data_IF_196364779365
#
_entry.id   IF_196364779365
#
_cell.length_a   1.000
_cell.length_b   1.000
_cell.length_c   1.000
_cell.angle_alpha   90.00
_cell.angle_beta   90.00
_cell.angle_gamma   90.00
#
_symmetry.space_group_name_H-M   'P 1'
#
loop_
_entity.id
_entity.type
_entity.pdbx_description
1 polymer ?
#
# COMPACT_ATOMS: atom_id res chain seq x y z
N UNK A 1 3.09 13.51 20.71
CA UNK A 1 2.65 12.84 19.67
C UNK A 1 2.02 12.08 19.22
N UNK A 2 1.12 12.09 18.51
CA UNK A 2 0.92 10.20 18.01
C UNK A 2 1.43 9.94 16.83
N UNK A 3 1.87 8.22 17.03
CA UNK A 3 2.73 7.76 15.88
C UNK A 3 1.66 7.19 15.20
N UNK A 4 1.47 7.49 13.65
CA UNK A 4 0.91 7.05 12.50
C UNK A 4 1.72 6.25 12.00
N UNK A 5 1.38 5.05 11.87
CA UNK A 5 1.78 3.61 11.09
C UNK A 5 0.75 3.54 9.80
N UNK A 6 1.54 3.78 8.84
CA UNK A 6 0.84 3.66 7.49
C UNK A 6 0.54 2.75 7.05
N UNK A 7 0.01 2.31 6.07
CA UNK A 7 -0.46 1.48 5.44
C UNK A 7 0.67 1.21 4.32
N UNK A 8 1.54 -0.50 4.31
CA UNK A 8 2.49 -0.28 3.70
C UNK A 8 1.86 -1.11 1.99
N UNK A 9 2.48 -0.26 1.04
CA UNK A 9 2.55 -0.74 -0.27
C UNK A 9 3.47 -1.34 -0.53
N UNK A 10 4.00 -2.47 -1.46
CA UNK A 10 5.06 -3.37 -1.75
C UNK A 10 5.34 -2.26 -3.09
N UNK A 11 6.32 -1.39 -2.75
CA UNK A 11 6.82 -0.45 -4.02
C UNK A 11 7.60 -1.34 -5.00
N UNK A 12 8.40 -2.48 -5.02
CA UNK A 12 8.70 -3.40 -5.33
C UNK A 12 8.08 -3.91 -6.44
N UNK A 13 6.87 -4.09 -6.36
CA UNK A 13 5.67 -4.49 -7.38
C UNK A 13 5.37 -3.15 -8.47
N UNK A 14 5.39 -1.86 -7.94
CA UNK A 14 4.97 -1.08 -8.99
C UNK A 14 6.46 0.16 -8.98
N UNK A 15 6.98 -0.66 -9.95
CA UNK A 15 8.47 0.29 -10.32
C UNK A 15 8.17 0.94 -11.92
N UNK A 16 8.83 1.62 -12.02
CA UNK A 16 9.10 2.42 -13.54
C UNK A 16 9.89 1.05 -14.47
N UNK A 17 8.96 0.82 -15.53
CA UNK A 17 10.12 -0.03 -16.93
C UNK A 17 11.21 0.14 -17.04
N UNK A 18 11.97 -1.03 -16.91
CA UNK A 18 13.25 -1.35 -17.29
C UNK A 18 13.61 -0.42 -18.48
N UNK A 19 14.83 0.05 -19.14
CA UNK A 19 15.08 0.03 -20.49
C UNK A 19 15.17 -1.20 -21.53
N UNK A 20 15.09 -2.26 -20.65
CA UNK A 20 15.37 -3.53 -21.50
C UNK A 20 14.02 -3.55 -21.49
N UNK A 21 12.85 -3.55 -21.00
CA UNK A 21 11.68 -3.84 -20.78
C UNK A 21 10.68 -2.74 -21.93
N UNK A 22 11.29 -1.75 -22.06
CA UNK A 22 10.45 -0.65 -23.22
C UNK A 22 11.07 -0.73 -24.66
N UNK A 23 12.04 -1.74 -25.05
CA UNK A 23 12.36 -2.47 -26.19
C UNK A 23 12.15 -3.64 -26.60
N UNK A 24 11.65 -4.31 -25.72
CA UNK A 24 11.51 -5.95 -25.54
C UNK A 24 9.79 -6.02 -26.62
N UNK A 25 9.95 -6.59 -27.87
CA UNK A 25 8.69 -7.03 -28.42
C UNK A 25 7.44 -7.49 -27.72
N UNK A 26 6.72 -7.11 -27.20
CA UNK A 26 5.28 -6.69 -26.62
C UNK A 26 4.84 -8.26 -25.96
N UNK A 27 5.97 -8.97 -25.39
CA UNK A 27 5.45 -9.92 -24.24
C UNK A 27 4.81 -10.21 -23.59
N UNK A 28 3.21 -10.52 -23.90
CA UNK A 28 2.38 -10.87 -22.87
C UNK A 28 1.43 -9.68 -22.60
N UNK A 29 1.47 -8.19 -23.31
CA UNK A 29 0.80 -7.11 -23.27
C UNK A 29 -0.58 -7.04 -23.83
N UNK A 30 -1.67 -6.77 -23.27
CA UNK A 30 -2.64 -6.48 -23.43
C UNK A 30 -2.67 -5.76 -24.73
N UNK A 31 -3.45 -6.30 -25.88
CA UNK A 31 -3.30 -5.63 -27.27
C UNK A 31 -4.07 -3.85 -27.15
N UNK A 32 -4.88 -3.58 -26.63
CA UNK A 32 -5.70 -2.40 -26.11
C UNK A 32 -5.23 -1.31 -25.28
N UNK A 33 -3.72 -1.62 -24.70
CA UNK A 33 -3.01 -0.96 -24.17
C UNK A 33 -2.00 -0.01 -25.20
N UNK A 34 -2.20 1.37 -25.13
CA UNK A 34 -1.45 2.58 -25.84
C UNK A 34 0.16 2.02 -25.38
N UNK A 35 1.23 2.20 -25.71
CA UNK A 35 2.67 1.99 -25.64
C UNK A 35 3.61 2.92 -24.50
N UNK A 36 3.88 2.60 -24.07
CA UNK A 36 4.84 3.42 -22.91
C UNK A 36 5.49 4.34 -23.03
N UNK A 37 5.64 5.88 -22.66
CA UNK A 37 5.71 7.00 -22.96
C UNK A 37 7.57 6.41 -22.99
N UNK A 38 8.31 7.42 -23.15
CA UNK A 38 9.85 7.54 -23.50
C UNK A 38 10.18 7.39 -21.32
N UNK A 39 11.27 6.94 -21.48
CA UNK A 39 11.85 7.07 -19.97
C UNK A 39 11.47 8.23 -19.39
N UNK A 40 11.32 8.29 -17.84
CA UNK A 40 10.55 9.59 -17.06
C UNK A 40 11.87 10.23 -16.81
N UNK A 41 13.12 9.94 -17.50
CA UNK A 41 14.81 10.66 -17.58
C UNK A 41 14.48 11.71 -18.32
N UNK A 42 14.02 11.83 -19.45
CA UNK A 42 14.21 12.59 -20.97
C UNK A 42 13.08 13.32 -20.26
N UNK A 43 12.94 15.29 -20.84
CA UNK A 43 12.31 16.24 -20.19
C UNK A 43 11.02 16.57 -21.61
N UNK A 44 9.96 16.25 -21.43
CA UNK A 44 8.68 16.39 -22.69
C UNK A 44 9.30 17.39 -23.43
N UNK A 45 9.20 17.72 -24.33
CA UNK A 45 8.90 18.43 -25.40
C UNK A 45 7.17 19.26 -25.71
N UNK A 46 7.41 20.08 -26.20
CA UNK A 46 6.29 20.86 -26.84
C UNK A 46 5.35 19.98 -27.22
N UNK A 47 5.13 19.24 -28.06
CA UNK A 47 4.32 18.44 -29.41
C UNK A 47 4.27 16.77 -28.58
N UNK A 48 5.06 16.51 -27.23
CA UNK A 48 4.96 15.54 -26.34
C UNK A 48 3.64 14.88 -26.19
N UNK A 49 3.00 13.61 -26.18
CA UNK A 49 1.95 13.16 -25.92
C UNK A 49 1.73 12.98 -24.58
N UNK A 50 1.00 13.96 -23.82
CA UNK A 50 0.79 13.49 -21.75
C UNK A 50 -0.16 12.71 -21.88
N UNK A 51 0.09 11.49 -21.56
CA UNK A 51 -0.92 10.20 -20.79
C UNK A 51 -1.64 10.93 -19.47
N UNK A 52 -2.21 10.93 -18.93
CA UNK A 52 -3.49 11.43 -17.74
C UNK A 52 -3.75 9.75 -17.78
N UNK A 53 -3.05 9.22 -16.28
CA UNK A 53 -3.86 7.82 -15.99
C UNK A 53 -4.35 7.70 -15.03
N UNK A 54 -6.17 7.24 -14.74
CA UNK A 54 -7.04 7.01 -13.79
C UNK A 54 -7.31 5.65 -13.81
N UNK A 55 -6.92 4.89 -12.57
CA UNK A 55 -7.32 3.78 -11.67
C UNK A 55 -8.13 3.98 -10.43
N UNK A 56 -9.58 3.55 -10.46
CA UNK A 56 -10.37 3.68 -9.61
C UNK A 56 -11.72 2.90 -9.83
N UNK A 57 -12.45 2.89 -8.83
CA UNK A 57 -13.93 2.23 -8.74
C UNK A 57 -14.62 3.71 -9.36
N UNK A 58 -15.39 2.97 -10.35
CA UNK A 58 -16.16 4.43 -10.93
C UNK A 58 -17.70 4.94 -10.22
N UNK A 59 -17.32 5.70 -9.09
CA UNK A 59 -18.25 5.70 -7.99
C UNK A 59 -18.42 6.83 -7.34
N UNK A 60 -19.39 7.46 -7.05
CA UNK A 60 -19.73 9.07 -6.79
C UNK A 60 -18.29 9.75 -5.64
N UNK A 61 -18.13 8.54 -4.91
CA UNK A 61 -17.31 8.68 -3.80
C UNK A 61 -15.82 8.69 -4.44
N UNK A 62 -15.28 8.46 -5.35
CA UNK A 62 -14.07 8.23 -5.83
C UNK A 62 -14.15 9.36 -7.34
N UNK A 63 -15.24 10.04 -6.63
CA UNK A 63 -14.96 11.67 -7.79
C UNK A 63 -15.36 11.36 -9.17
N UNK A 64 -16.23 10.30 -9.69
CA UNK A 64 -16.57 10.25 -11.00
C UNK A 64 -17.20 11.34 -12.17
N UNK A 65 -17.85 12.21 -11.42
CA UNK A 65 -18.70 12.87 -11.96
C UNK A 65 -17.72 13.85 -12.05
N UNK A 66 -16.86 13.78 -10.99
CA UNK A 66 -15.95 15.57 -10.96
C UNK A 66 -14.77 14.90 -12.71
N UNK A 67 -14.74 13.65 -12.48
CA UNK A 67 -13.50 13.27 -14.12
C UNK A 67 -14.77 13.35 -15.39
N UNK A 68 -15.48 13.51 -15.17
CA UNK A 68 -17.20 13.52 -16.34
C UNK A 68 -17.00 14.73 -16.96
N UNK A 69 -17.24 16.00 -15.82
CA UNK A 69 -17.22 17.55 -15.86
C UNK A 69 -15.75 18.00 -16.40
N UNK A 70 -14.51 17.34 -15.80
CA UNK A 70 -13.29 17.88 -16.01
C UNK A 70 -12.92 17.61 -17.69
N UNK A 71 -12.91 16.30 -17.78
CA UNK A 71 -11.84 15.56 -18.60
C UNK A 71 -12.18 16.47 -19.85
N UNK A 72 -13.49 16.91 -20.31
CA UNK A 72 -14.14 17.52 -21.56
C UNK A 72 -12.59 19.18 -21.69
N UNK A 73 -12.63 19.49 -20.63
CA UNK A 73 -12.29 21.16 -20.21
C UNK A 73 -10.84 20.60 -20.24
N UNK A 74 -10.17 19.99 -19.60
CA UNK A 74 -8.39 19.10 -19.70
C UNK A 74 -8.62 19.77 -21.25
N UNK A 75 -8.83 18.25 -21.90
CA UNK A 75 -8.47 18.14 -23.42
C UNK A 75 -9.05 19.11 -23.89
N UNK A 76 -9.44 20.06 -23.92
CA UNK A 76 -9.66 21.14 -24.48
C UNK A 76 -8.51 22.43 -24.55
N UNK A 77 -8.13 22.49 -23.17
CA UNK A 77 -7.02 23.26 -22.71
C UNK A 77 -5.61 22.68 -23.57
N UNK A 78 -5.97 21.21 -23.36
CA UNK A 78 -4.22 20.75 -23.42
C UNK A 78 -4.60 19.72 -24.98
N UNK A 79 -4.40 20.44 -26.05
CA UNK A 79 -4.39 19.08 -26.99
C UNK A 79 -3.84 18.20 -27.08
N UNK A 80 -2.85 17.94 -26.28
CA UNK A 80 -1.64 17.10 -26.80
C UNK A 80 -1.60 16.08 -25.46
N UNK A 81 -2.64 16.02 -24.64
CA UNK A 81 -3.36 15.40 -23.46
C UNK A 81 -4.06 14.02 -23.94
N UNK A 82 -4.02 13.42 -23.15
CA UNK A 82 -4.88 11.84 -23.11
C UNK A 82 -4.32 11.46 -21.99
N UNK A 83 -6.25 11.02 -21.95
CA UNK A 83 -6.36 9.57 -20.66
C UNK A 83 -6.63 8.66 -20.92
N UNK A 84 -6.44 7.78 -20.17
CA UNK A 84 -5.87 6.23 -19.83
C UNK A 84 -6.85 6.03 -18.79
N UNK A 85 -8.07 5.16 -18.86
CA UNK A 85 -9.21 5.20 -17.53
C UNK A 85 -8.98 3.55 -17.58
N UNK A 86 -9.08 3.03 -16.27
CA UNK A 86 -9.40 1.75 -15.63
C UNK A 86 -10.23 2.20 -14.52
N UNK A 87 -11.09 0.79 -14.56
CA UNK A 87 -12.20 1.02 -13.45
C UNK A 87 -13.47 0.16 -13.84
N UNK A 88 -13.95 -0.60 -12.51
CA UNK A 88 -15.77 -0.15 -13.29
C UNK A 88 -16.47 -0.10 -12.12
N UNK A 89 -17.60 0.21 -12.67
CA UNK A 89 -18.67 0.93 -11.47
C UNK A 89 -20.03 1.20 -12.08
N UNK A 90 -20.53 1.88 -11.37
CA UNK A 90 -22.23 2.50 -11.86
C UNK A 90 -22.07 3.38 -12.83
N UNK A 91 -21.23 4.19 -12.51
CA UNK A 91 -20.70 5.14 -13.61
C UNK A 91 -19.97 5.08 -14.56
N UNK A 92 -19.99 3.92 -14.97
CA UNK A 92 -19.00 3.78 -16.47
C UNK A 92 -19.74 4.61 -17.51
N UNK A 93 -21.35 4.32 -17.42
CA UNK A 93 -22.45 4.59 -18.56
C UNK A 93 -22.27 5.87 -18.46
N UNK A 94 -22.56 6.82 -17.48
CA UNK A 94 -22.10 7.92 -17.74
C UNK A 94 -21.20 8.69 -18.33
N UNK A 95 -19.99 7.78 -17.56
CA UNK A 95 -18.62 8.32 -18.63
C UNK A 95 -18.94 8.12 -20.33
N UNK A 96 -18.99 6.67 -20.79
CA UNK A 96 -18.98 6.49 -21.51
C UNK A 96 -20.02 7.26 -22.80
N UNK A 97 -21.09 7.53 -22.39
CA UNK A 97 -22.16 8.99 -22.33
C UNK A 97 -21.67 10.14 -22.73
N UNK A 98 -20.67 10.54 -22.08
CA UNK A 98 -19.53 11.77 -21.89
C UNK A 98 -18.81 11.77 -23.21
N UNK A 99 -18.07 10.59 -23.35
CA UNK A 99 -17.43 10.48 -24.79
C UNK A 99 -17.79 10.50 -25.83
N UNK A 100 -18.96 10.33 -26.01
CA UNK A 100 -20.12 10.14 -27.29
C UNK A 100 -20.30 11.33 -27.56
N UNK A 101 -20.89 11.98 -26.23
CA UNK A 101 -21.02 13.51 -26.55
C UNK A 101 -20.07 14.70 -26.87
N UNK A 102 -18.86 14.78 -26.42
CA UNK A 102 -17.67 15.14 -26.57
C UNK A 102 -17.11 14.91 -27.81
N UNK A 103 -17.38 13.65 -28.56
CA UNK A 103 -16.36 13.59 -29.22
C UNK A 103 -14.74 13.16 -28.95
N UNK A 104 -15.01 12.06 -27.65
CA UNK A 104 -13.28 12.54 -27.17
C UNK A 104 -13.25 10.73 -27.45
N UNK A 105 -13.32 9.53 -27.74
CA UNK A 105 -12.78 8.53 -27.96
C UNK A 105 -11.37 8.61 -28.44
N UNK A 106 -11.27 9.05 -29.54
CA UNK A 106 -9.56 9.33 -29.90
C UNK A 106 -8.44 9.61 -28.70
N UNK A 107 -9.16 10.06 -27.92
CA UNK A 107 -8.35 10.87 -26.76
C UNK A 107 -8.68 10.31 -25.16
N UNK A 108 -9.46 9.08 -25.00
CA UNK A 108 -10.12 9.17 -23.83
C UNK A 108 -10.18 7.44 -24.43
N UNK A 109 -8.72 6.67 -23.64
CA UNK A 109 -8.95 5.11 -23.83
C UNK A 109 -9.87 4.80 -22.40
N UNK A 110 -10.68 4.11 -22.42
CA UNK A 110 -11.45 3.03 -21.37
C UNK A 110 -11.24 1.85 -20.73
N UNK A 111 -10.46 1.47 -20.38
CA UNK A 111 -10.10 0.14 -20.51
C UNK A 111 -10.54 -0.99 -19.75
N UNK A 112 -11.61 -0.41 -18.69
CA UNK A 112 -12.91 -1.59 -18.17
C UNK A 112 -11.77 -2.16 -16.90
N UNK A 113 -12.36 -3.10 -15.98
CA UNK A 113 -11.59 -3.40 -15.09
C UNK A 113 -10.34 -3.97 -15.04
N UNK A 114 -9.31 -3.73 -14.65
CA UNK A 114 -7.79 -4.08 -14.29
C UNK A 114 -7.62 -4.95 -13.20
N UNK A 115 -6.61 -6.11 -13.51
CA UNK A 115 -6.70 -7.17 -11.95
C UNK A 115 -5.57 -6.71 -11.75
N UNK A 116 -5.12 -6.97 -10.26
CA UNK A 116 -4.08 -6.03 -9.70
C UNK A 116 -2.61 -6.36 -10.26
N UNK A 117 -2.47 -7.33 -10.14
CA UNK A 117 -1.11 -7.84 -11.22
C UNK A 117 -0.86 -7.10 -12.49
N UNK A 118 -1.83 -6.08 -13.16
CA UNK A 118 -1.98 -5.44 -14.37
C UNK A 118 -1.66 -4.40 -14.19
N UNK A 119 -1.90 -3.50 -12.98
CA UNK A 119 -2.08 -2.11 -12.44
C UNK A 119 -1.02 -1.27 -12.95
N UNK A 120 0.31 -1.79 -12.30
CA UNK A 120 1.75 -1.48 -13.06
C UNK A 120 1.39 -1.11 -14.16
N UNK A 121 1.12 -2.20 -15.22
CA UNK A 121 1.41 -1.90 -16.52
C UNK A 121 0.32 -0.80 -17.52
N UNK A 122 -0.41 -0.44 -16.72
CA UNK A 122 -1.45 0.88 -17.09
C UNK A 122 -0.99 2.28 -16.27
N UNK A 123 0.05 1.69 -15.01
CA UNK A 123 0.51 2.94 -14.65
C UNK A 123 1.54 3.54 -15.23
N UNK A 124 2.23 2.89 -15.75
CA UNK A 124 4.37 2.87 -16.54
C UNK A 124 3.01 3.47 -17.96
N UNK A 125 2.38 3.54 -18.68
CA UNK A 125 1.88 4.26 -19.58
C UNK A 125 1.63 5.82 -19.32
N UNK A 126 1.49 6.42 -17.95
CA UNK A 126 1.21 7.30 -17.70
C UNK A 126 2.30 8.42 -17.66
N UNK A 127 2.27 9.73 -17.57
CA UNK A 127 2.72 10.92 -16.86
C UNK A 127 2.46 11.03 -15.26
N UNK A 128 0.89 11.67 -15.08
CA UNK A 128 0.28 12.02 -14.11
C UNK A 128 -0.52 10.99 -14.20
N UNK A 129 -0.90 10.91 -12.39
CA UNK A 129 -2.12 10.01 -12.21
C UNK A 129 -3.10 11.29 -11.67
N UNK A 130 -4.48 11.12 -12.11
CA UNK A 130 -5.51 11.85 -11.15
C UNK A 130 -6.24 11.09 -10.25
N UNK A 131 -6.58 11.73 -9.33
CA UNK A 131 -7.61 11.08 -8.31
C UNK A 131 -8.65 12.23 -7.80
N UNK A 132 -9.44 12.50 -8.23
CA UNK A 132 -10.78 13.27 -7.79
C UNK A 132 -11.47 12.80 -7.03
N UNK A 133 -11.04 11.85 -6.12
CA UNK A 133 -11.88 11.17 -4.97
C UNK A 133 -12.30 12.59 -3.98
N UNK A 134 -14.20 12.12 -4.12
CA UNK A 134 -14.58 13.33 -2.54
C UNK A 134 -14.05 12.48 -1.39
N UNK A 135 -13.79 11.45 -1.23
CA UNK A 135 -13.47 10.85 0.49
C UNK A 135 -12.09 9.76 0.33
N UNK A 136 -11.30 10.30 0.88
CA UNK A 136 -10.39 8.89 0.95
C UNK A 136 -9.43 9.17 2.39
N UNK A 137 -8.58 7.75 2.69
CA UNK A 137 -8.23 7.59 3.84
C UNK A 137 -6.78 7.58 4.22
N UNK A 138 -6.30 6.89 2.67
CA UNK A 138 -4.47 6.85 2.82
C UNK A 138 -4.57 6.56 0.99
N UNK A 139 -5.63 6.01 0.31
CA UNK A 139 -5.49 6.47 -1.04
C UNK A 139 -3.87 5.35 -1.41
N UNK A 140 -3.85 3.91 -1.04
CA UNK A 140 -2.62 3.11 -1.39
C UNK A 140 -2.09 3.08 -3.28
N UNK A 141 -3.30 3.43 -3.69
CA UNK A 141 -2.92 4.06 -5.35
C UNK A 141 -1.95 4.85 -5.94
N UNK A 142 -2.49 6.15 -4.70
CA UNK A 142 -0.95 7.18 -5.03
C UNK A 142 0.12 6.75 -4.89
N UNK A 143 0.80 5.97 -3.80
CA UNK A 143 1.71 4.87 -3.60
C UNK A 143 1.94 4.75 -4.57
N UNK A 144 1.36 3.70 -5.06
CA UNK A 144 1.48 2.77 -6.16
C UNK A 144 2.01 3.79 -7.53
N UNK A 145 1.25 4.41 -7.74
CA UNK A 145 1.39 5.71 -9.16
C UNK A 145 2.69 6.24 -8.88
N UNK A 146 2.94 7.08 -7.65
CA UNK A 146 4.34 7.38 -7.47
C UNK A 146 5.66 6.44 -7.84
N UNK A 147 5.13 5.32 -7.38
CA UNK A 147 6.33 4.27 -7.12
C UNK A 147 6.46 3.96 -8.58
N UNK A 148 5.24 4.37 -9.70
CA UNK A 148 5.43 4.13 -11.52
C UNK A 148 6.32 5.00 -11.64
N UNK A 149 6.99 6.68 -10.96
CA UNK A 149 7.13 8.01 -11.53
C UNK A 149 6.17 9.11 -11.62
N UNK A 150 5.19 8.62 -11.29
CA UNK A 150 3.79 9.60 -11.98
C UNK A 150 3.71 10.38 -10.99
N UNK A 151 3.04 12.34 -11.79
CA UNK A 151 3.36 13.00 -10.78
C UNK A 151 2.09 12.88 -10.15
N UNK A 152 1.02 13.22 -9.11
CA UNK A 152 0.26 12.56 -8.70
C UNK A 152 -0.95 14.28 -8.55
N UNK A 153 -1.60 14.20 -8.98
CA UNK A 153 -2.84 15.44 -9.01
C UNK A 153 -4.04 14.23 -8.41
N UNK A 154 -4.51 15.27 -7.11
CA UNK A 154 -5.45 14.60 -6.52
C UNK A 154 -6.32 15.70 -5.65
N UNK A 155 -7.51 15.29 -5.08
CA UNK A 155 -8.23 15.97 -4.22
C UNK A 155 -7.46 16.43 -2.87
N UNK A 156 -7.56 17.08 -1.71
CA UNK A 156 -7.51 17.46 -0.59
C UNK A 156 -8.38 17.26 0.43
N UNK A 157 -8.34 15.87 0.33
CA UNK A 157 -9.67 15.43 1.24
C UNK A 157 -8.76 14.08 2.24
N UNK A 158 -9.36 13.67 3.45
CA UNK A 158 -9.00 13.35 4.49
C UNK A 158 -7.45 13.04 4.49
N UNK A 159 -7.21 11.99 5.12
CA UNK A 159 -5.46 11.96 4.79
C UNK A 159 -4.28 11.88 3.76
N UNK A 160 -5.25 12.27 2.67
CA UNK A 160 -4.13 12.47 1.23
C UNK A 160 -3.46 13.30 1.57
N UNK A 161 -3.46 14.52 2.06
CA UNK A 161 -2.26 15.52 2.06
C UNK A 161 -1.08 14.87 2.78
N UNK A 162 -1.02 13.76 3.58
CA UNK A 162 -0.34 13.17 4.47
C UNK A 162 0.83 11.99 3.63
N UNK A 163 0.30 11.42 2.42
CA UNK A 163 0.50 10.32 1.77
C UNK A 163 1.77 10.70 1.07
N UNK A 164 2.11 11.54 0.25
CA UNK A 164 3.08 11.78 -0.20
C UNK A 164 3.55 13.11 -0.36
N UNK A 165 5.09 13.36 -0.45
CA UNK A 165 5.40 14.40 -0.20
C UNK A 165 4.83 16.12 -1.44
N UNK A 166 4.95 16.65 -1.14
CA UNK A 166 4.18 18.24 -1.78
C UNK A 166 4.90 18.13 -3.32
N UNK A 167 6.36 17.81 -3.34
CA UNK A 167 6.46 17.97 -4.49
C UNK A 167 6.65 16.85 -5.44
N UNK A 168 5.98 15.91 -5.42
CA UNK A 168 5.18 14.66 -5.75
C UNK A 168 3.60 14.97 -6.08
N UNK A 169 2.93 15.96 -5.49
CA UNK A 169 1.78 16.16 -5.65
C UNK A 169 1.53 17.54 -5.69
N UNK A 170 0.41 17.83 -7.30
CA UNK A 170 -0.44 18.58 -6.95
C UNK A 170 -2.42 18.74 -6.35
N UNK A 171 -2.34 19.35 -5.35
CA UNK A 171 -3.58 19.36 -4.65
C UNK A 171 -4.92 20.20 -5.82
N UNK A 172 -5.90 19.59 -5.27
CA UNK A 172 -7.22 19.99 -5.92
C UNK A 172 -7.81 20.28 -4.77
N UNK A 173 -9.39 21.48 -4.83
CA UNK A 173 -10.48 21.07 -4.22
C UNK A 173 -11.67 19.97 -4.75
N UNK A 174 -12.29 19.43 -4.38
CA UNK A 174 -13.16 18.22 -4.90
C UNK A 174 -14.16 19.17 -5.19
N UNK A 175 -13.44 20.31 -5.93
CA UNK A 175 -14.63 21.32 -7.10
C UNK A 175 -14.04 20.92 -8.86
N UNK A 176 -14.84 21.28 -9.61
CA UNK A 176 -14.62 20.92 -11.29
C UNK A 176 -13.21 22.33 -11.79
N UNK A 177 -13.68 23.70 -11.35
CA UNK A 177 -12.58 24.11 -11.67
C UNK A 177 -11.17 24.33 -11.20
N UNK A 178 -11.07 23.53 -9.82
CA UNK A 178 -9.78 23.88 -9.27
C UNK A 178 -9.07 22.56 -9.67
N UNK A 179 -9.92 21.46 -10.12
CA UNK A 179 -9.89 19.88 -10.80
C UNK A 179 -8.66 20.48 -11.96
N UNK A 180 -9.45 21.13 -12.67
CA UNK A 180 -9.00 21.56 -13.94
C UNK A 180 -8.04 21.98 -14.01
N UNK A 181 -7.15 23.19 -12.90
CA UNK A 181 -6.55 24.16 -12.72
C UNK A 181 -5.54 23.31 -12.60
N UNK A 182 -5.37 22.41 -10.65
CA UNK A 182 -4.23 21.70 -10.43
C UNK A 182 -3.57 20.26 -11.69
N UNK A 183 -4.83 20.23 -12.61
CA UNK A 183 -4.47 19.72 -14.21
C UNK A 183 -3.66 19.54 -14.56
N UNK A 184 -4.61 21.32 -15.21
CA UNK A 184 -2.88 21.92 -15.86
C UNK A 184 -1.86 22.58 -14.94
N UNK A 185 -1.93 22.93 -14.23
CA UNK A 185 -0.72 23.31 -13.23
C UNK A 185 0.80 22.15 -13.60
N UNK A 186 0.28 21.03 -13.49
CA UNK A 186 0.73 19.88 -13.16
C UNK A 186 1.17 19.29 -14.67
N UNK A 187 0.50 19.41 -15.75
CA UNK A 187 0.64 19.39 -17.28
C UNK A 187 1.90 20.45 -17.49
N UNK A 188 1.85 22.04 -17.25
CA UNK A 188 2.63 22.75 -17.23
C UNK A 188 3.91 22.79 -16.83
N UNK A 189 3.85 21.68 -15.05
CA UNK A 189 5.30 21.59 -14.32
C UNK A 189 6.43 20.33 -15.43
N UNK A 190 5.17 19.68 -16.18
CA UNK A 190 6.19 18.45 -17.03
C UNK A 190 6.77 19.07 -18.18
N UNK A 191 6.32 20.30 -18.45
CA UNK A 191 6.33 20.95 -20.00
C UNK A 191 7.36 22.12 -19.57
N UNK A 192 7.76 22.12 -18.80
CA UNK A 192 8.63 23.25 -17.70
C UNK A 192 9.80 23.15 -18.42
N UNK A 193 10.60 23.95 -17.96
CA UNK A 193 12.06 24.61 -18.55
C UNK A 193 13.31 24.56 -16.83
N UNK A 194 14.36 24.33 -16.56
CA UNK A 194 14.99 24.65 -16.00
C UNK A 194 14.46 24.27 -14.53
N UNK A 195 14.74 24.90 -13.37
CA UNK A 195 14.15 24.74 -12.27
C UNK A 195 12.71 24.63 -11.95
N UNK A 196 11.51 25.06 -12.80
CA UNK A 196 10.51 24.56 -13.34
C UNK A 196 9.28 23.08 -13.06
N UNK A 197 10.86 22.20 -14.19
CA UNK A 197 10.82 20.89 -14.55
C UNK A 197 11.02 20.15 -13.66
N UNK A 198 9.67 18.98 -13.11
CA UNK A 198 9.67 18.08 -12.20
C UNK A 198 10.22 16.95 -12.27
N UNK A 199 11.33 16.79 -12.04
CA UNK A 199 12.26 15.24 -11.45
C UNK A 199 11.58 14.47 -11.11
N UNK A 200 10.89 13.84 -12.00
CA UNK A 200 10.24 12.27 -11.80
C UNK A 200 11.06 10.91 -11.25
N UNK A 201 12.00 10.86 -12.05
CA UNK A 201 13.07 9.53 -12.17
C UNK A 201 13.49 9.33 -10.77
N UNK A 202 13.25 10.36 -9.57
CA UNK A 202 13.64 9.86 -7.93
C UNK A 202 12.19 9.31 -7.57
N UNK A 203 11.00 9.25 -7.85
CA UNK A 203 9.99 9.50 -7.57
C UNK A 203 9.66 8.04 -6.77
N UNK A 204 10.22 6.78 -7.51
CA UNK A 204 10.22 5.53 -7.18
C UNK A 204 11.06 4.93 -6.18
N UNK A 205 12.23 5.48 -5.50
CA UNK A 205 13.25 5.46 -4.88
C UNK A 205 12.69 6.02 -3.86
N UNK A 206 12.38 7.76 -3.60
CA UNK A 206 11.92 8.49 -2.17
C UNK A 206 11.08 7.30 -2.04
N UNK A 207 9.69 7.03 -2.86
CA UNK A 207 8.54 6.13 -2.16
C UNK A 207 8.78 4.98 -1.75
N UNK A 208 9.92 4.41 -2.24
CA UNK A 208 10.67 2.33 -1.80
C UNK A 208 10.92 2.97 -0.20
N UNK A 209 11.76 4.12 0.18
CA UNK A 209 12.31 4.51 1.95
C UNK A 209 11.62 5.32 2.26
N UNK A 210 10.60 5.62 1.77
CA UNK A 210 9.04 5.77 2.96
C UNK A 210 8.40 4.93 3.48
N UNK A 211 7.74 4.14 2.53
CA UNK A 211 6.76 2.75 2.82
C UNK A 211 7.54 1.23 2.29
N UNK A 212 7.75 0.78 4.08
CA UNK A 212 8.44 -0.40 3.80
C UNK A 212 7.68 -1.28 5.54
N UNK A 213 7.32 -2.44 4.06
CA UNK A 213 6.42 -3.18 5.27
C UNK A 213 7.49 -3.29 6.15
N UNK A 214 8.84 -4.04 5.98
CA UNK A 214 9.40 -4.32 7.62
C UNK A 214 10.06 -3.71 8.32
N UNK A 215 9.94 -2.27 7.95
CA UNK A 215 9.87 -0.67 9.00
C UNK A 215 8.72 -0.50 9.66
N UNK A 216 7.13 -1.19 9.00
CA UNK A 216 5.81 -0.80 9.28
C UNK A 216 5.64 -2.00 10.62
N UNK A 217 6.54 -3.23 10.49
CA UNK A 217 6.20 -4.28 11.51
C UNK A 217 7.33 -3.98 11.96
N UNK A 218 8.55 -3.42 12.33
CA UNK A 218 9.56 -3.32 13.27
C UNK A 218 8.91 -2.00 13.96
N UNK A 219 8.10 -1.03 13.47
CA UNK A 219 7.68 -0.07 14.85
C UNK A 219 6.64 -0.45 15.22
N UNK A 220 5.47 -1.45 14.91
CA UNK A 220 4.34 -2.04 15.22
C UNK A 220 4.67 -2.96 16.43
N UNK A 221 5.77 -3.43 15.99
CA UNK A 221 6.17 -4.67 17.30
C UNK A 221 6.69 -3.93 18.49
N UNK A 222 7.56 -2.78 18.32
CA UNK A 222 7.85 -1.56 19.23
C UNK A 222 6.60 -1.32 20.21
N UNK A 223 5.51 -1.26 19.15
CA UNK A 223 4.33 -0.53 20.37
C UNK A 223 3.51 -1.78 20.84
N UNK A 224 3.52 -2.91 20.37
CA UNK A 224 3.11 -4.37 21.03
C UNK A 224 4.27 -4.50 22.20
N UNK A 225 5.71 -4.37 22.37
CA UNK A 225 6.60 -4.53 23.09
C UNK A 225 6.14 -3.67 24.05
N UNK A 226 6.48 -2.13 23.77
CA UNK A 226 6.19 -1.10 25.16
C UNK A 226 4.97 -1.47 25.37
N UNK A 227 3.83 -1.97 25.33
CA UNK A 227 2.48 -2.73 25.83
C UNK A 227 2.63 -3.30 26.41
N UNK A 228 3.73 -4.76 26.06
CA UNK A 228 3.42 -5.75 26.98
C UNK A 228 4.52 -5.83 28.11
N UNK A 229 5.84 -5.08 28.09
CA UNK A 229 6.64 -4.52 28.75
C UNK A 229 6.11 -3.40 29.99
N UNK A 230 4.61 -2.64 29.47
CA UNK A 230 3.84 -2.07 30.83
C UNK A 230 2.70 -3.20 31.24
N UNK A 231 2.97 -4.08 30.89
CA UNK A 231 2.65 -5.25 31.88
C UNK A 231 2.79 -4.67 33.75
N UNK A 232 2.27 -3.22 34.37
CA UNK A 232 2.16 -2.90 35.09
C UNK A 232 0.83 -4.05 35.48
N UNK A 233 0.58 -5.18 36.38
CA UNK A 233 -0.22 -6.27 36.94
C UNK A 233 -1.06 -5.25 37.14
N UNK A 234 -2.35 -5.28 36.38
CA UNK A 234 -3.69 -4.31 37.05
C UNK A 234 -3.25 -3.16 37.90
N UNK A 235 -3.66 -2.00 36.99
CA UNK A 235 -3.91 -0.80 37.25
C UNK A 235 -5.59 -1.26 37.72
N UNK A 236 -5.43 -1.48 39.33
CA UNK A 236 -6.47 -2.47 40.04
C UNK A 236 -7.91 -2.35 39.30
N UNK A 237 -9.13 -2.89 39.54
CA UNK A 237 -10.46 -2.67 38.55
C UNK A 237 -10.84 -1.22 39.64
N UNK A 238 -10.02 -0.84 40.74
CA UNK A 238 -10.81 0.21 41.37
C UNK A 238 -10.39 1.19 40.59
N UNK A 239 -9.30 1.55 39.63
CA UNK A 239 -8.41 3.05 39.23
C UNK A 239 -9.20 2.86 37.73
N UNK A 240 -10.30 1.46 37.61
CA UNK A 240 -10.93 1.70 35.93
C UNK A 240 -11.88 2.45 36.55
N UNK A 241 -12.75 1.62 37.93
CA UNK A 241 -14.41 1.98 38.41
C UNK A 241 -13.36 3.66 38.68
N UNK A 242 -12.83 4.58 39.10
CA UNK A 242 -12.56 5.80 39.27
C UNK A 242 -12.68 6.53 38.21
N UNK A 243 -12.15 6.16 37.33
CA UNK A 243 -12.48 6.68 35.45
C UNK A 243 -13.61 6.71 35.42
N UNK A 244 -14.56 5.63 35.28
CA UNK A 244 -15.91 5.30 35.41
C UNK A 244 -16.55 6.82 36.10
N UNK A 245 -16.40 6.67 37.40
CA UNK A 245 -17.26 7.42 37.93
C UNK A 245 -16.87 8.40 37.84
N UNK A 246 -15.91 9.12 36.81
CA UNK A 246 -15.72 10.94 36.79
C UNK A 246 -16.30 11.05 35.77
N UNK A 247 -17.06 10.11 34.90
CA UNK A 247 -17.67 10.48 33.87
C UNK A 247 -19.26 10.63 34.21
N UNK A 248 -19.20 11.89 34.82
CA UNK A 248 -20.95 12.55 34.79
C UNK A 248 -21.79 11.57 36.20
N UNK A 249 -22.55 12.27 37.01
CA UNK A 249 -23.29 11.61 37.96
C UNK A 249 -24.12 10.86 37.72
N UNK A 250 -24.85 9.92 36.66
CA UNK A 250 -25.65 9.26 36.31
C UNK A 250 -25.01 8.51 35.16
N UNK A 251 -24.49 8.80 34.07
CA UNK A 251 -23.72 8.20 33.32
C UNK A 251 -22.19 7.06 33.90
N UNK A 252 -21.69 7.72 35.19
CA UNK A 252 -21.02 7.17 35.77
C UNK A 252 -21.05 6.18 36.23
N UNK A 253 -22.11 6.28 37.21
CA UNK A 253 -22.81 5.10 37.99
C UNK A 253 -23.23 4.12 37.19
N UNK A 254 -23.80 4.57 36.28
CA UNK A 254 -24.31 3.48 34.96
C UNK A 254 -23.22 2.74 34.23
N UNK A 255 -22.35 3.31 34.36
CA UNK A 255 -20.47 2.55 33.69
C UNK A 255 -20.42 1.93 34.79
N UNK A 256 -20.08 2.23 35.88
CA UNK A 256 -19.35 1.52 36.99
C UNK A 256 -20.38 0.11 37.43
N UNK A 257 -22.28 0.29 37.29
CA UNK A 257 -22.66 -1.28 37.45
C UNK A 257 -22.35 -2.18 35.67
N UNK A 258 -22.23 -1.76 35.19
CA UNK A 258 -22.02 -2.65 33.82
C UNK A 258 -20.89 -3.49 33.94
N UNK A 259 -19.79 -2.26 34.51
CA UNK A 259 -18.35 -3.29 35.05
C UNK A 259 -18.43 -3.68 36.16
N UNK A 260 -19.26 -3.86 36.67
CA UNK A 260 -19.23 -5.18 38.15
C UNK A 260 -20.25 -5.95 37.62
N UNK A 261 -20.83 -5.72 36.34
CA UNK A 261 -22.06 -6.88 35.69
C UNK A 261 -20.85 -7.74 35.08
N UNK A 262 -19.97 -7.19 33.95
CA UNK A 262 -18.97 -7.68 33.68
C UNK A 262 -17.83 -8.45 34.34
N UNK A 263 -17.82 -7.94 35.26
CA UNK A 263 -16.84 -8.52 36.51
C UNK A 263 -17.25 -10.20 36.97
N UNK A 264 -18.44 -9.91 37.43
CA UNK A 264 -19.53 -11.24 37.53
C UNK A 264 -19.07 -12.14 36.72
N UNK A 265 -19.61 -12.02 35.19
CA UNK A 265 -20.05 -12.26 34.61
C UNK A 265 -18.28 -13.44 33.88
N UNK A 266 -17.21 -12.26 34.37
CA UNK A 266 -15.66 -12.79 34.15
C UNK A 266 -15.64 -13.63 34.78
N UNK A 267 -15.97 -13.92 36.12
CA UNK A 267 -15.78 -14.49 37.12
C UNK A 267 -16.78 -15.82 37.27
N UNK A 268 -17.65 -15.52 37.06
CA UNK A 268 -18.91 -17.10 36.46
C UNK A 268 -18.19 -17.41 35.50
N UNK A 269 -17.44 -16.91 34.17
CA UNK A 269 -16.80 -17.84 33.01
C UNK A 269 -15.88 -18.40 33.24
N UNK A 270 -15.27 -17.88 34.86
CA UNK A 270 -13.47 -17.89 35.02
C UNK A 270 -14.00 -19.35 35.69
N UNK A 271 -15.32 -19.93 36.12
CA UNK A 271 -15.69 -20.98 37.05
C UNK A 271 -16.13 -22.07 35.59
N UNK A 272 -16.69 -21.91 35.24
CA UNK A 272 -17.18 -22.58 33.68
C UNK A 272 -16.22 -23.03 32.65
N UNK A 273 -15.31 -22.32 32.29
CA UNK A 273 -14.00 -22.33 31.22
C UNK A 273 -12.99 -21.84 32.43
N UNK A 274 -11.97 -22.59 33.21
CA UNK A 274 -11.05 -22.12 33.82
C UNK A 274 -10.01 -21.65 32.95
N UNK A 275 -9.26 -20.43 33.02
CA UNK A 275 -7.97 -20.30 32.02
C UNK A 275 -6.93 -20.57 32.03
N UNK A 276 -6.38 -22.17 32.82
CA UNK A 276 -5.61 -22.50 32.73
C UNK A 276 -6.13 -23.77 31.58
N UNK A 277 -7.33 -24.13 31.10
CA UNK A 277 -7.87 -24.84 29.87
C UNK A 277 -7.97 -24.47 28.77
N UNK A 278 -7.61 -23.01 28.37
CA UNK A 278 -7.56 -22.23 27.38
C UNK A 278 -6.17 -22.63 26.94
N UNK A 279 -6.29 -23.25 25.49
CA UNK A 279 -5.40 -23.41 24.89
C UNK A 279 -4.53 -22.28 24.42
N UNK A 280 -3.02 -22.34 24.91
CA UNK A 280 -2.51 -20.99 24.63
C UNK A 280 -1.81 -21.26 23.73
N UNK A 281 -2.21 -19.77 22.72
CA UNK A 281 -1.54 -19.88 21.45
C UNK A 281 0.08 -19.80 21.42
N UNK A 282 0.65 -21.04 20.88
CA UNK A 282 2.40 -21.21 21.36
C UNK A 282 2.89 -19.85 20.00
N UNK A 283 3.72 -19.09 20.81
CA UNK A 283 4.57 -18.03 20.34
C UNK A 283 5.43 -18.53 18.91
N UNK A 284 4.90 -18.00 17.91
CA UNK A 284 5.27 -18.38 16.53
C UNK A 284 6.98 -18.22 16.46
N UNK A 285 7.51 -19.30 16.11
CA UNK A 285 9.04 -19.01 16.36
C UNK A 285 9.40 -17.78 15.86
N UNK A 286 10.29 -17.50 16.16
CA UNK A 286 11.16 -15.96 15.70
C UNK A 286 11.90 -16.55 14.19
N UNK A 287 11.66 -15.65 13.39
CA UNK A 287 12.48 -16.24 12.15
C UNK A 287 13.76 -15.29 12.72
N UNK A 288 15.12 -15.82 12.72
CA UNK A 288 15.82 -15.47 13.00
C UNK A 288 16.21 -14.14 11.42
N UNK A 289 16.65 -13.14 11.72
CA UNK A 289 16.84 -11.99 10.96
C UNK A 289 18.12 -11.85 9.80
N UNK A 290 18.22 -12.66 9.04
CA UNK A 290 18.73 -12.59 8.29
C UNK A 290 18.45 -11.06 7.10
N UNK A 291 19.51 -10.06 6.57
CA UNK A 291 19.02 -9.18 5.87
C UNK A 291 18.34 -9.66 4.85
N UNK A 292 16.60 -9.16 4.73
CA UNK A 292 15.67 -9.35 3.61
C UNK A 292 16.02 -8.63 1.94
N UNK A 293 17.27 -7.89 2.07
CA UNK A 293 17.62 -7.58 0.71
C UNK A 293 17.91 -9.04 -0.44
N UNK A 294 17.87 -9.99 0.12
CA UNK A 294 17.76 -10.92 -0.64
C UNK A 294 16.67 -11.76 -1.00
N UNK A 295 15.85 -11.81 -0.19
CA UNK A 295 13.84 -12.32 -0.12
C UNK A 295 13.37 -11.79 -1.36
N UNK A 296 13.29 -10.28 -2.00
CA UNK A 296 12.92 -9.84 -3.28
C UNK A 296 12.85 -10.46 -4.38
N UNK A 297 14.31 -11.31 -4.22
CA UNK A 297 14.60 -12.41 -5.50
C UNK A 297 14.06 -13.65 -5.57
N UNK A 298 13.44 -13.78 -4.24
CA UNK A 298 12.93 -15.24 -4.44
C UNK A 298 11.50 -15.71 -4.87
N UNK A 299 10.86 -14.64 -5.06
CA UNK A 299 9.49 -14.83 -5.66
C UNK A 299 9.57 -14.13 -7.39
N UNK A 300 10.77 -14.67 -7.57
CA UNK A 300 10.98 -15.15 -9.56
C UNK A 300 10.86 -15.88 -9.55
N UNK A 301 11.19 -17.07 -9.55
CA UNK A 301 11.16 -18.34 -9.29
C UNK A 301 10.67 -19.61 -9.00
N UNK A 302 9.07 -19.09 -8.78
CA UNK A 302 7.91 -19.68 -8.64
C UNK A 302 7.47 -20.20 -10.10
N UNK A 303 7.93 -20.41 -10.99
CA UNK A 303 7.52 -21.19 -11.88
C UNK A 303 7.34 -22.87 -11.85
N UNK A 304 6.59 -23.69 -11.31
CA UNK A 304 5.98 -24.40 -11.02
C UNK A 304 5.34 -25.06 -9.60
N UNK A 305 4.24 -25.81 -10.13
CA UNK A 305 3.15 -26.71 -9.37
C UNK A 305 3.34 -27.21 -7.70
N UNK A 306 3.57 -26.53 -7.14
CA UNK A 306 4.00 -26.86 -5.62
C UNK A 306 2.60 -27.32 -4.81
N UNK A 307 2.14 -28.64 -5.57
CA UNK A 307 1.30 -29.89 -4.36
C UNK A 307 1.73 -29.55 -3.27
N UNK A 308 1.16 -29.25 -2.25
CA UNK A 308 1.64 -29.67 -0.74
C UNK A 308 1.52 -31.30 -0.59
N UNK A 309 2.76 -31.98 -0.50
CA UNK A 309 2.79 -33.44 0.10
C UNK A 309 2.75 -32.80 1.55
N UNK A 310 1.57 -33.77 2.21
CA UNK A 310 1.62 -33.98 3.50
C UNK A 310 2.59 -35.70 3.37
N UNK A 311 3.46 -35.23 4.10
CA UNK A 311 4.50 -36.81 4.61
C UNK A 311 3.79 -36.55 6.14
N UNK A 312 2.78 -38.07 6.15
CA UNK A 312 2.47 -38.05 7.71
C UNK A 312 2.85 -39.81 7.94
N UNK A 313 3.59 -40.46 8.24
CA UNK A 313 3.88 -42.11 8.58
C UNK A 313 5.10 -41.97 9.88
N UNK A 314 4.78 -42.02 11.42
CA UNK A 314 5.20 -43.54 11.33
C UNK A 314 6.61 -43.84 12.23
N UNK A 315 7.06 -43.85 13.02
CA UNK A 315 6.64 -44.57 14.41
C UNK A 315 7.70 -46.12 13.90
N UNK A 316 8.37 -46.57 15.49
CA UNK A 316 9.46 -47.84 14.77
C UNK A 316 10.55 -47.78 16.00
N UNK A 317 10.68 -48.32 17.47
CA UNK A 317 11.54 -48.56 17.87
C UNK A 317 12.78 -49.26 17.10
N UNK A 318 13.98 -49.63 18.17
CA UNK A 318 15.28 -51.09 18.27
C UNK A 318 16.18 -50.15 17.24
N UNK A 319 17.25 -50.84 16.97
CA UNK A 319 18.02 -51.24 18.58
C UNK A 319 19.88 -51.98 18.00
N UNK A 320 20.67 -52.02 18.67
CA UNK A 320 21.69 -53.10 18.51
C UNK A 320 22.82 -52.62 17.03
N UNK A 321 23.93 -52.86 17.42
CA UNK A 321 24.89 -52.91 18.35
C UNK A 321 26.41 -52.53 17.76
N UNK A 322 27.15 -52.49 18.59
CA UNK A 322 28.93 -53.11 18.64
C UNK A 322 30.15 -52.74 18.11
N UNK A 323 31.09 -51.42 17.94
CA UNK A 323 32.53 -52.16 18.72
C UNK A 323 33.31 -51.38 17.64
N UNK A 324 34.43 -51.28 17.20
CA UNK A 324 35.26 -50.40 18.33
C UNK A 324 36.60 -49.75 17.79
N UNK A 325 37.73 -49.48 18.11
CA UNK A 325 38.27 -49.56 19.51
C UNK A 325 39.37 -48.11 19.80
N UNK A 326 40.10 -47.70 20.55
CA UNK A 326 41.19 -47.36 20.68
C UNK A 326 41.22 -45.31 20.53
N UNK A 327 41.97 -44.65 21.48
CA UNK A 327 43.16 -44.75 22.53
C UNK A 327 44.21 -43.67 21.60
N UNK A 328 44.96 -42.57 22.21
CA UNK A 328 45.23 -41.96 23.36
C UNK A 328 45.57 -40.77 22.95
N UNK A 329 45.52 -39.47 24.04
CA UNK A 329 46.55 -38.43 24.77
C UNK A 329 46.48 -37.33 24.13
N UNK A 330 47.01 -36.19 24.15
CA UNK A 330 47.09 -35.99 25.70
C UNK A 330 47.36 -34.05 25.63
N UNK A 331 47.33 -33.85 26.75
CA UNK A 331 47.65 -32.21 27.31
C UNK A 331 47.22 -31.57 26.91
N UNK A 332 46.86 -29.81 27.23
CA UNK A 332 47.52 -29.57 28.06
C UNK A 332 48.00 -28.24 27.99
N UNK A 333 47.92 -26.81 29.27
CA UNK A 333 48.50 -25.61 28.82
C UNK A 333 47.85 -24.50 27.65
N UNK A 334 47.92 -23.10 27.92
CA UNK A 334 47.56 -22.26 29.22
C UNK A 334 47.51 -20.90 28.45
N UNK A 335 46.88 -19.62 29.60
CA UNK A 335 47.32 -18.49 29.25
C UNK A 335 46.34 -17.70 28.70
N UNK A 336 45.25 -16.87 29.03
CA UNK A 336 45.90 -15.65 29.75
C UNK A 336 46.87 -14.55 28.59
N UNK A 337 46.45 -13.69 28.24
CA UNK A 337 46.37 -12.25 28.72
C UNK A 337 45.00 -11.17 28.22
#
# INVERSE_FOLDING_TARGET
MVSVIPNAVVASNFRPLHPSEVHAPAALANQQLPPPPPLTTQPLGPNDTITIVVISRLFYNKGTDLLIASIPRILAAHPNVRFLIAGSGPKAIDLEQMLDRHILHDRVTLLGPVRHEEVRDVMVRGHIYLHPSLTEAFGTVLVEAASCNLLIVCTRVGGIPEVLPGHMTVFAKPEEDDLVRATSDAVGMLMGKGDQLIRRDRFHEQVRMMYSWSDIARRTEKVYDLISADESPSSALIDRLKRYYGCGVWAGKLFVLCVVVDYLLYVFLEIFFPRKDIDLCRDWPKKDWVNDDADASGLKTANGTVRRARDSSHSGDALLEKTNTRTSSGSAEKGQS
#
